data_IF_518475353023
#
_entry.id   IF_518475353023
#
_cell.length_a   1.000
_cell.length_b   1.000
_cell.length_c   1.000
_cell.angle_alpha   90.00
_cell.angle_beta   90.00
_cell.angle_gamma   90.00
#
_symmetry.space_group_name_H-M   'P 1'
#
loop_
_entity.id
_entity.type
_entity.pdbx_description
1 polymer ?
#
# COMPACT_ATOMS: atom_id res chain seq x y z
N UNK A 1 -26.54 6.45 15.30
CA UNK A 1 -25.46 7.44 15.91
C UNK A 1 -26.27 8.39 15.14
N UNK A 2 -26.14 9.87 16.02
CA UNK A 2 -26.30 11.55 15.58
C UNK A 2 -24.51 11.15 14.81
N UNK A 3 -25.08 12.89 14.30
CA UNK A 3 -24.20 13.07 13.48
C UNK A 3 -22.31 13.53 14.36
N UNK A 4 -23.35 14.27 15.53
CA UNK A 4 -22.41 14.60 16.85
C UNK A 4 -21.72 13.26 17.28
N UNK A 5 -22.30 12.28 17.40
CA UNK A 5 -21.49 11.04 17.99
C UNK A 5 -20.36 10.42 16.87
N UNK A 6 -20.33 10.56 15.82
CA UNK A 6 -19.35 10.29 14.42
C UNK A 6 -18.42 11.29 14.62
N UNK A 7 -18.33 12.26 14.82
CA UNK A 7 -17.39 13.24 14.89
C UNK A 7 -16.14 13.32 16.21
N UNK A 8 -16.76 12.72 17.67
CA UNK A 8 -16.68 12.55 18.89
C UNK A 8 -15.65 10.71 18.85
N UNK A 9 -15.84 10.53 17.52
CA UNK A 9 -14.66 9.44 17.46
C UNK A 9 -13.41 8.89 17.28
N UNK A 10 -12.51 8.90 18.00
CA UNK A 10 -11.39 8.96 17.96
C UNK A 10 -10.63 8.59 16.83
N UNK A 11 -10.19 9.24 15.68
CA UNK A 11 -10.02 9.64 14.50
C UNK A 11 -9.64 7.82 13.89
N UNK A 12 -10.64 7.20 13.56
CA UNK A 12 -10.77 5.57 13.07
C UNK A 12 -9.63 5.31 11.95
N UNK A 13 -8.20 4.93 12.78
CA UNK A 13 -7.17 4.46 11.08
C UNK A 13 -7.25 3.46 10.56
N UNK A 14 -7.65 3.61 9.54
CA UNK A 14 -7.86 2.44 8.70
C UNK A 14 -6.91 2.00 7.56
N UNK A 15 -7.03 0.70 7.33
CA UNK A 15 -6.23 0.29 5.71
C UNK A 15 -7.27 -0.38 5.09
N UNK A 16 -7.65 0.38 4.34
CA UNK A 16 -8.53 -0.36 2.96
C UNK A 16 -8.25 -0.84 1.93
N UNK A 17 -8.62 -2.91 1.89
CA UNK A 17 -8.22 -3.37 0.81
C UNK A 17 -9.16 -3.59 -0.19
N UNK A 18 -8.75 -2.86 -1.61
CA UNK A 18 -9.53 -3.44 -2.62
C UNK A 18 -9.49 -4.31 -3.31
N UNK A 19 -10.43 -5.69 -3.71
CA UNK A 19 -10.19 -6.50 -3.87
C UNK A 19 -11.13 -6.76 -5.10
N UNK A 20 -10.07 -6.91 -6.52
CA UNK A 20 -10.91 -7.11 -7.79
C UNK A 20 -10.22 -7.98 -8.37
N UNK A 21 -11.09 -8.65 -9.55
CA UNK A 21 -10.93 -9.72 -10.69
C UNK A 21 -9.09 -9.17 -11.25
N UNK A 22 -8.46 -10.46 -11.61
CA UNK A 22 -7.69 -10.51 -11.88
C UNK A 22 -6.97 -9.58 -13.14
N UNK A 23 -6.77 -8.30 -13.06
CA UNK A 23 -6.93 -7.58 -14.20
C UNK A 23 -5.30 -7.24 -14.78
N UNK A 24 -5.21 -6.55 -16.29
CA UNK A 24 -3.84 -6.24 -16.38
C UNK A 24 -3.77 -4.84 -16.07
N UNK A 25 -2.51 -4.72 -14.98
CA UNK A 25 -2.06 -3.52 -14.42
C UNK A 25 -2.41 -2.05 -14.92
N UNK A 26 -2.06 -2.04 -16.03
CA UNK A 26 -2.00 -0.96 -16.85
C UNK A 26 -3.48 -0.36 -17.22
N UNK A 27 -4.70 -1.15 -16.79
CA UNK A 27 -5.88 -0.97 -16.79
C UNK A 27 -5.95 0.48 -15.21
N UNK A 28 -5.80 -0.28 -14.67
CA UNK A 28 -5.63 0.53 -13.12
C UNK A 28 -4.74 1.57 -13.05
N UNK A 29 -3.76 1.63 -13.49
CA UNK A 29 -3.03 2.21 -13.43
C UNK A 29 -2.95 3.44 -14.15
N UNK A 30 -3.21 3.64 -15.77
CA UNK A 30 -4.28 4.53 -16.17
C UNK A 30 -5.42 5.61 -15.37
N UNK A 31 -6.41 4.73 -14.93
CA UNK A 31 -7.53 5.45 -13.72
C UNK A 31 -6.78 6.47 -12.73
N UNK A 32 -5.31 5.58 -11.81
CA UNK A 32 -5.17 5.91 -10.97
C UNK A 32 -4.37 7.42 -11.47
N UNK A 33 -4.03 7.29 -12.57
CA UNK A 33 -3.03 8.26 -13.01
C UNK A 33 -3.76 9.35 -13.66
N UNK A 34 -4.91 9.22 -13.91
CA UNK A 34 -5.69 10.04 -14.38
C UNK A 34 -6.46 11.11 -13.28
N UNK A 35 -6.69 10.51 -12.31
CA UNK A 35 -7.28 11.16 -11.11
C UNK A 35 -6.43 11.57 -10.02
N UNK A 36 -5.14 10.91 -9.75
CA UNK A 36 -4.20 11.73 -9.11
C UNK A 36 -2.39 11.86 -9.61
N UNK A 37 -2.21 11.56 -10.84
CA UNK A 37 -1.13 12.11 -11.14
C UNK A 37 -0.49 10.77 -11.21
N UNK A 38 1.36 11.27 -11.67
CA UNK A 38 2.13 10.14 -11.45
C UNK A 38 2.33 9.62 -10.22
N UNK A 39 2.72 8.50 -9.87
CA UNK A 39 3.17 7.78 -8.84
C UNK A 39 4.41 8.29 -8.45
N UNK A 40 4.47 8.52 -7.23
CA UNK A 40 6.01 9.54 -6.45
C UNK A 40 6.87 8.51 -6.00
N UNK A 41 6.60 6.81 -5.65
CA UNK A 41 7.83 5.76 -5.72
C UNK A 41 6.82 4.76 -6.79
N UNK A 42 8.11 3.74 -6.47
CA UNK A 42 7.93 2.50 -7.10
C UNK A 42 8.63 1.13 -6.76
N UNK A 43 8.34 0.22 -6.32
CA UNK A 43 8.94 -0.92 -6.13
C UNK A 43 8.75 -2.05 -6.84
N UNK A 44 7.95 -1.44 -8.33
CA UNK A 44 8.00 -2.53 -9.40
C UNK A 44 9.21 -2.77 -9.80
N UNK A 45 9.78 -4.05 -10.02
CA UNK A 45 10.34 -5.27 -10.78
C UNK A 45 10.26 -5.39 -12.30
N UNK A 46 10.95 -4.75 -12.88
CA UNK A 46 10.62 -5.05 -14.83
C UNK A 46 11.11 -6.55 -15.03
N UNK A 47 12.32 -6.74 -14.40
CA UNK A 47 12.38 -8.43 -14.59
C UNK A 47 11.47 -9.67 -14.24
N UNK A 48 11.02 -9.06 -12.61
CA UNK A 48 9.93 -10.07 -12.15
C UNK A 48 8.76 -10.04 -12.48
N UNK A 49 8.20 -8.81 -12.93
CA UNK A 49 6.90 -7.85 -12.62
C UNK A 49 6.18 -8.11 -11.42
N UNK A 50 6.64 -8.15 -10.64
CA UNK A 50 6.34 -7.79 -9.17
C UNK A 50 6.01 -6.34 -8.60
N UNK A 51 5.95 -6.22 -7.37
CA UNK A 51 5.98 -5.21 -6.61
C UNK A 51 4.98 -4.04 -6.56
N UNK A 52 4.99 -2.97 -6.17
CA UNK A 52 4.04 -1.82 -6.49
C UNK A 52 4.42 -0.46 -6.73
N UNK A 53 3.01 0.19 -7.02
CA UNK A 53 3.57 2.30 -7.20
C UNK A 53 2.50 2.21 -6.57
N UNK A 54 3.07 3.43 -5.81
CA UNK A 54 2.58 4.26 -4.60
C UNK A 54 2.57 5.39 -4.69
N UNK A 55 1.23 6.21 -4.62
CA UNK A 55 0.80 7.59 -4.50
C UNK A 55 0.46 7.94 -3.03
N UNK A 56 1.78 8.90 -2.67
CA UNK A 56 1.55 9.53 -1.82
C UNK A 56 0.34 10.98 -1.43
N UNK A 57 -0.53 10.31 -0.64
CA UNK A 57 -1.57 11.80 -0.63
C UNK A 57 -1.74 12.48 0.27
N UNK A 58 -2.32 13.60 0.45
CA UNK A 58 -2.57 14.23 1.50
C UNK A 58 -3.58 13.35 2.73
N UNK A 59 -3.17 12.78 3.54
CA UNK A 59 -3.68 11.63 4.47
C UNK A 59 -3.31 10.02 4.39
N UNK A 60 -2.51 9.69 3.68
CA UNK A 60 -2.47 8.38 3.07
C UNK A 60 -1.54 7.67 1.97
N UNK A 61 -1.68 6.71 1.67
CA UNK A 61 -1.37 6.04 0.88
C UNK A 61 -1.43 5.22 0.13
N UNK A 62 -1.79 4.94 -1.30
CA UNK A 62 -2.70 4.20 -2.41
C UNK A 62 -1.24 3.23 -3.17
N UNK A 63 -1.42 2.02 -3.30
CA UNK A 63 -0.75 0.85 -3.71
C UNK A 63 -1.49 0.37 -4.49
N UNK A 64 -1.04 0.20 -5.50
CA UNK A 64 -1.55 -0.35 -6.72
C UNK A 64 -0.15 -2.01 -6.91
N UNK A 65 -0.63 -2.66 -6.25
CA UNK A 65 0.33 -4.32 -6.24
C UNK A 65 0.09 -4.96 -7.60
N UNK A 66 1.79 -4.85 -8.07
CA UNK A 66 1.93 -6.28 -9.36
C UNK A 66 1.86 -7.48 -9.17
N UNK A 67 1.29 -8.23 -9.92
CA UNK A 67 1.40 -9.69 -9.87
C UNK A 67 1.81 -10.61 -10.69
N UNK A 68 2.96 -10.92 -11.02
CA UNK A 68 3.58 -11.62 -13.00
C UNK A 68 2.54 -12.40 -13.12
N UNK A 69 2.21 -12.56 -14.43
CA UNK A 69 1.00 -13.52 -15.12
C UNK A 69 1.34 -13.63 -16.93
N UNK A 70 2.37 -15.20 -17.18
CA UNK A 70 2.85 -14.64 -18.41
C UNK A 70 3.13 -13.55 -18.77
N UNK A 71 4.47 -13.56 -18.29
CA UNK A 71 5.74 -12.52 -18.65
C UNK A 71 4.91 -11.06 -18.32
N UNK A 72 3.84 -10.60 -17.81
CA UNK A 72 2.86 -9.34 -18.00
C UNK A 72 2.85 -8.85 -16.55
N UNK A 73 2.55 -7.87 -16.62
CA UNK A 73 1.95 -7.09 -15.20
C UNK A 73 0.21 -7.55 -14.85
N UNK A 74 0.02 -7.62 -13.65
CA UNK A 74 -1.80 -8.06 -13.22
C UNK A 74 -1.80 -7.41 -12.20
N UNK A 75 -2.82 -7.43 -12.00
CA UNK A 75 -3.49 -6.96 -9.94
C UNK A 75 -4.51 -7.30 -9.77
N UNK A 76 -4.84 -7.83 -8.69
CA UNK A 76 -6.00 -8.24 -8.04
C UNK A 76 -6.34 -6.89 -6.61
N UNK A 77 -4.97 -6.51 -6.26
CA UNK A 77 -5.40 -5.49 -4.83
C UNK A 77 -5.03 -4.12 -5.01
N UNK A 78 -5.87 -3.40 -4.46
CA UNK A 78 -5.25 -1.66 -4.49
C UNK A 78 -5.85 -1.48 -3.13
N UNK A 79 -4.41 -1.13 -2.24
CA UNK A 79 -4.93 -0.99 -0.97
C UNK A 79 -4.36 0.81 -0.87
N UNK A 80 -5.49 1.13 0.51
CA UNK A 80 -5.23 2.52 0.73
C UNK A 80 -5.15 2.38 2.23
N UNK A 81 -3.80 3.25 2.45
CA UNK A 81 -3.44 3.32 4.26
C UNK A 81 -3.42 4.74 4.54
N UNK A 82 -3.85 4.90 5.65
CA UNK A 82 -4.06 6.33 6.37
C UNK A 82 -2.40 6.75 6.72
N UNK A 83 -2.46 7.89 6.54
CA UNK A 83 -0.68 8.15 7.04
C UNK A 83 -0.58 7.95 8.30
N UNK A 84 -1.49 7.96 9.42
CA UNK A 84 -0.99 8.39 10.83
C UNK A 84 -1.24 6.89 11.45
N UNK A 85 -1.53 5.72 10.44
CA UNK A 85 -1.54 4.60 11.05
C UNK A 85 -0.43 3.93 10.32
N UNK A 86 0.15 3.99 9.04
CA UNK A 86 1.72 4.13 8.84
C UNK A 86 2.32 4.40 9.40
N UNK A 87 2.61 5.63 10.08
CA UNK A 87 3.62 6.47 10.93
C UNK A 87 3.66 5.56 12.47
N UNK A 88 2.36 5.50 13.12
CA UNK A 88 2.42 4.80 14.05
C UNK A 88 2.94 3.14 13.94
N UNK A 89 2.39 2.59 12.51
CA UNK A 89 2.83 0.87 12.08
C UNK A 89 4.71 1.25 12.44
N UNK A 90 5.17 2.38 11.74
CA UNK A 90 6.44 2.63 11.93
C UNK A 90 7.30 2.82 13.22
N UNK A 91 6.39 3.68 14.21
CA UNK A 91 6.68 3.82 15.44
C UNK A 91 7.31 2.89 16.07
N UNK A 92 5.69 1.43 16.28
CA UNK A 92 6.21 0.32 17.14
C UNK A 92 6.73 -0.51 16.13
N UNK A 93 7.39 -0.74 15.19
CA UNK A 93 8.38 -1.49 14.53
C UNK A 93 9.58 -1.09 14.78
N UNK A 94 9.43 0.62 15.18
CA UNK A 94 10.67 0.60 15.84
C UNK A 94 11.46 0.30 16.82
N UNK A 95 10.07 0.48 17.65
CA UNK A 95 10.46 0.36 19.74
C UNK A 95 10.49 -1.14 19.86
N UNK A 96 9.62 -1.65 19.62
CA UNK A 96 9.62 -2.95 19.59
C UNK A 96 10.55 -4.24 19.18
N UNK A 97 11.49 -3.64 17.40
CA UNK A 97 12.38 -4.66 17.27
C UNK A 97 13.95 -3.73 17.38
N UNK A 98 14.46 -4.89 17.91
CA UNK A 98 15.87 -4.32 18.29
C UNK A 98 17.02 -4.39 16.59
N UNK A 99 18.03 -4.18 16.43
CA UNK A 99 18.99 -3.99 15.31
C UNK A 99 18.55 -5.23 14.82
N UNK A 100 19.04 -6.46 15.66
CA UNK A 100 19.08 -7.39 15.27
C UNK A 100 17.93 -8.23 14.55
N UNK A 101 16.84 -8.27 15.25
CA UNK A 101 15.26 -8.39 15.15
C UNK A 101 14.98 -8.49 14.18
N UNK A 102 15.42 -6.74 13.39
CA UNK A 102 15.17 -5.95 12.24
C UNK A 102 15.56 -7.01 10.75
N UNK A 103 17.22 -6.93 11.42
CA UNK A 103 17.81 -7.68 10.09
C UNK A 103 17.32 -9.24 9.91
N UNK A 104 16.83 -9.78 11.30
CA UNK A 104 16.37 -11.36 11.19
C UNK A 104 14.85 -11.51 10.03
N UNK A 105 14.14 -10.77 10.48
CA UNK A 105 12.79 -10.09 9.86
C UNK A 105 13.10 -10.35 8.54
N UNK A 106 13.83 -9.13 8.02
CA UNK A 106 14.60 -9.19 6.34
C UNK A 106 15.22 -10.33 6.15
N UNK A 107 15.74 -11.12 6.45
CA UNK A 107 16.18 -12.29 5.87
C UNK A 107 14.97 -13.28 5.77
N UNK A 108 13.86 -13.03 6.80
CA UNK A 108 12.79 -14.02 7.04
C UNK A 108 11.98 -14.05 5.49
N UNK A 109 12.01 -12.24 5.14
CA UNK A 109 10.91 -11.70 4.07
C UNK A 109 11.33 -12.00 2.90
N UNK A 110 12.47 -11.81 2.61
CA UNK A 110 13.36 -11.82 1.59
C UNK A 110 13.67 -13.59 1.20
N UNK A 111 13.13 -14.26 1.71
CA UNK A 111 12.73 -15.94 1.29
C UNK A 111 12.00 -16.34 0.58
#
# INVERSE_FOLDING_TARGET
>A
LSMDEFDQQEGLLFHVKVIMPFIASGLVKRQLLAIYGRNQRSTFDEDDKNGADIWALNGGFIFLWYEPYRNRPFTRTLDYLNAELAQRIMTEYADYFDAREKLLLQKVLLQ
#
